data_IF_761704277203
#
_entry.id   IF_761704277203
#
_cell.length_a   1.000
_cell.length_b   1.000
_cell.length_c   1.000
_cell.angle_alpha   90.00
_cell.angle_beta   90.00
_cell.angle_gamma   90.00
#
_symmetry.space_group_name_H-M   'P 1'
#
loop_
_entity.id
_entity.type
_entity.pdbx_description
1 polymer ?
#
# COMPACT_ATOMS: atom_id res chain seq x y z
N UNK A 1 15.68 5.05 -26.75
CA UNK A 1 15.79 6.57 -26.87
C UNK A 1 15.37 6.73 -28.56
N UNK A 2 15.45 5.30 -29.21
CA UNK A 2 15.35 5.43 -31.07
C UNK A 2 13.44 5.94 -31.39
N UNK A 3 12.75 5.16 -30.27
CA UNK A 3 11.05 5.43 -30.74
C UNK A 3 10.89 6.88 -30.48
N UNK A 4 10.79 7.61 -29.94
CA UNK A 4 10.47 8.56 -28.96
C UNK A 4 10.66 9.80 -29.96
N UNK A 5 11.95 9.92 -30.76
CA UNK A 5 12.10 10.66 -32.14
C UNK A 5 11.35 9.86 -33.13
N UNK A 6 11.32 8.70 -33.71
CA UNK A 6 10.46 8.13 -34.41
C UNK A 6 8.98 8.63 -34.42
N UNK A 7 8.83 8.88 -33.18
CA UNK A 7 6.83 9.14 -33.34
C UNK A 7 6.97 11.05 -33.25
N UNK A 8 7.92 11.40 -33.38
CA UNK A 8 7.77 12.79 -34.36
C UNK A 8 7.17 13.13 -35.81
N UNK A 9 7.76 11.77 -35.94
CA UNK A 9 6.89 11.81 -37.57
C UNK A 9 5.71 10.90 -37.69
N UNK A 10 5.01 11.15 -36.59
CA UNK A 10 3.59 10.05 -36.60
C UNK A 10 2.77 11.29 -35.51
N UNK A 11 1.77 12.50 -36.42
CA UNK A 11 1.22 12.94 -35.71
C UNK A 11 -0.07 12.45 -34.52
N UNK A 12 -0.46 11.40 -35.24
CA UNK A 12 -1.26 10.47 -34.54
C UNK A 12 -0.42 9.96 -33.23
N UNK A 13 0.77 9.39 -32.84
CA UNK A 13 1.23 8.74 -31.72
C UNK A 13 1.77 9.99 -30.99
N UNK A 14 2.38 11.74 -31.16
CA UNK A 14 2.61 12.27 -30.84
C UNK A 14 0.90 13.24 -29.64
N UNK A 15 -0.08 13.01 -31.09
CA UNK A 15 -1.49 13.22 -30.12
C UNK A 15 -1.95 12.16 -28.94
N UNK A 16 -1.47 10.91 -29.17
CA UNK A 16 -1.23 9.60 -28.59
C UNK A 16 -1.21 10.16 -26.77
N UNK A 17 -0.01 10.36 -27.33
CA UNK A 17 1.50 10.55 -25.64
C UNK A 17 0.58 11.83 -25.21
N UNK A 18 -0.19 13.15 -25.51
CA UNK A 18 -0.10 14.15 -25.64
C UNK A 18 -1.38 14.12 -24.71
N UNK A 19 -2.48 13.04 -25.53
CA UNK A 19 -3.84 12.52 -24.56
C UNK A 19 -3.40 12.02 -23.18
N UNK A 20 -2.27 11.03 -23.69
CA UNK A 20 -1.89 9.62 -22.45
C UNK A 20 -1.27 10.75 -21.04
N UNK A 21 -0.25 11.79 -21.75
CA UNK A 21 0.34 12.85 -20.46
C UNK A 21 -1.08 13.52 -19.76
N UNK A 22 -2.04 13.92 -20.50
CA UNK A 22 -3.14 15.33 -20.00
C UNK A 22 -4.08 14.15 -19.52
N UNK A 23 -4.35 13.31 -19.90
CA UNK A 23 -5.69 12.14 -19.22
C UNK A 23 -5.16 11.79 -17.47
N UNK A 24 -3.60 11.38 -17.18
CA UNK A 24 -3.73 11.22 -16.34
C UNK A 24 -3.27 12.29 -15.42
N UNK A 25 -2.82 13.56 -15.45
CA UNK A 25 -2.95 14.88 -14.88
C UNK A 25 -4.54 14.67 -14.32
N UNK A 26 -5.27 14.51 -14.76
CA UNK A 26 -6.55 15.06 -14.72
C UNK A 26 -7.51 14.03 -13.65
N UNK A 27 -6.55 12.79 -13.55
CA UNK A 27 -7.25 11.51 -12.70
C UNK A 27 -6.74 11.87 -10.65
N UNK A 28 -5.49 12.77 -10.82
CA UNK A 28 -5.40 13.40 -9.58
C UNK A 28 -6.46 13.48 -8.50
N UNK A 29 -7.17 12.63 -7.95
CA UNK A 29 -8.09 12.43 -7.09
C UNK A 29 -8.10 13.81 -6.22
N UNK A 30 -9.05 14.62 -6.01
CA UNK A 30 -8.96 15.61 -4.86
C UNK A 30 -9.71 15.13 -3.28
N UNK A 31 -8.86 14.53 -2.53
CA UNK A 31 -9.21 13.96 -1.33
C UNK A 31 -9.43 15.08 -0.58
N UNK A 32 -10.18 14.99 0.08
CA UNK A 32 -10.85 16.32 1.09
C UNK A 32 -9.87 16.75 2.29
N UNK A 33 -9.74 17.97 1.82
CA UNK A 33 -8.57 18.29 2.89
C UNK A 33 -8.75 18.43 4.52
N UNK A 34 -9.90 17.77 4.98
CA UNK A 34 -10.08 17.80 6.22
C UNK A 34 -9.88 16.46 6.58
N UNK A 35 -10.22 14.84 5.27
CA UNK A 35 -9.36 14.01 6.31
C UNK A 35 -7.58 14.02 6.02
N UNK A 36 -6.85 14.25 7.23
CA UNK A 36 -5.54 13.85 7.11
C UNK A 36 -5.19 12.87 7.17
N UNK A 37 -5.85 11.54 7.78
CA UNK A 37 -5.66 10.22 7.71
C UNK A 37 -5.83 9.91 6.46
N UNK A 38 -6.96 9.98 5.73
CA UNK A 38 -7.34 9.07 4.07
C UNK A 38 -5.57 9.86 3.92
N UNK A 39 -5.71 11.20 3.28
CA UNK A 39 -4.71 12.07 3.23
C UNK A 39 -3.27 10.93 3.32
N UNK A 40 -2.75 10.72 4.12
CA UNK A 40 -1.74 10.26 4.75
C UNK A 40 -1.66 8.89 4.46
N UNK A 41 -2.43 7.98 4.21
CA UNK A 41 -2.97 6.69 3.47
C UNK A 41 -2.31 6.81 1.97
N UNK A 42 -3.03 7.24 1.19
CA UNK A 42 -2.74 7.83 -0.03
C UNK A 42 -0.90 7.73 -0.65
N UNK A 43 -0.91 8.79 0.71
CA UNK A 43 0.93 9.41 0.83
C UNK A 43 1.95 7.87 0.94
N UNK A 44 1.44 7.20 2.09
CA UNK A 44 2.04 5.92 1.65
C UNK A 44 2.08 4.58 0.52
N UNK A 45 0.67 5.09 0.08
CA UNK A 45 0.56 4.32 -0.88
C UNK A 45 1.78 4.97 -2.37
N UNK A 46 1.47 6.30 -2.85
CA UNK A 46 2.63 6.68 -3.41
C UNK A 46 3.74 7.00 -2.96
N UNK A 47 4.37 6.78 -1.76
CA UNK A 47 5.97 5.91 -1.39
C UNK A 47 6.62 4.92 -1.70
N UNK A 48 5.62 4.15 -1.32
CA UNK A 48 5.70 2.44 -1.81
C UNK A 48 5.91 2.30 -2.84
N UNK A 49 4.78 2.44 -4.00
CA UNK A 49 4.94 2.44 -5.47
C UNK A 49 3.67 3.02 -6.39
N UNK A 50 4.29 4.06 -7.12
CA UNK A 50 3.94 4.98 -7.83
C UNK A 50 3.13 4.11 -9.11
N UNK A 51 3.52 2.97 -9.60
CA UNK A 51 2.64 2.45 -10.43
C UNK A 51 0.84 1.92 -9.88
N UNK A 52 1.66 1.06 -8.43
CA UNK A 52 0.27 0.67 -7.69
C UNK A 52 -0.72 1.94 -7.51
N UNK A 53 -0.22 2.74 -7.22
CA UNK A 53 -0.97 4.37 -6.81
C UNK A 53 -1.69 4.74 -7.48
N UNK A 54 -0.90 4.62 -8.94
CA UNK A 54 -1.53 5.28 -10.36
C UNK A 54 -2.79 4.61 -10.34
N UNK A 55 -2.66 2.80 -10.08
CA UNK A 55 -4.02 2.10 -10.45
C UNK A 55 -5.12 2.59 -9.66
N UNK A 56 -4.76 2.06 -8.33
CA UNK A 56 -6.06 2.48 -7.48
C UNK A 56 -7.01 3.50 -7.53
N UNK A 57 -5.80 4.55 -7.67
CA UNK A 57 -6.11 6.05 -7.93
C UNK A 57 -7.21 5.91 -9.58
N UNK A 58 -7.72 4.83 -10.46
CA UNK A 58 -8.49 4.57 -11.66
C UNK A 58 -10.05 3.88 -11.08
N UNK A 59 -9.67 2.76 -9.63
CA UNK A 59 -10.38 2.33 -9.48
C UNK A 59 -11.98 3.18 -9.11
N UNK A 60 -13.19 2.89 -9.24
CA UNK A 60 -14.47 3.66 -8.72
C UNK A 60 -14.20 4.17 -7.30
N UNK A 61 -14.99 5.37 -6.82
CA UNK A 61 -14.95 5.93 -6.05
C UNK A 61 -15.30 5.26 -4.22
N UNK A 62 -16.26 4.05 -5.06
CA UNK A 62 -16.83 3.22 -4.06
C UNK A 62 -15.94 2.29 -3.18
N UNK A 63 -15.04 2.03 -4.16
CA UNK A 63 -13.72 0.91 -3.62
C UNK A 63 -12.60 1.36 -3.59
N UNK A 64 -12.36 2.61 -4.24
CA UNK A 64 -10.86 2.93 -4.45
C UNK A 64 -10.01 2.79 -2.69
N UNK A 65 -11.08 3.44 -1.57
CA UNK A 65 -10.15 3.93 0.04
C UNK A 65 -10.08 2.72 0.31
N UNK A 66 -11.49 1.65 -0.14
CA UNK A 66 -10.76 0.18 0.85
C UNK A 66 -9.67 -0.34 0.07
N UNK A 67 -9.39 -0.87 -0.91
CA UNK A 67 -8.63 -0.83 -1.76
C UNK A 67 -7.42 -0.39 -1.28
N UNK A 68 -7.30 1.13 -1.31
CA UNK A 68 -6.21 1.38 -0.47
C UNK A 68 -5.66 1.31 0.77
N UNK A 69 -7.02 0.96 1.49
CA UNK A 69 -6.53 0.49 3.21
C UNK A 69 -5.95 -1.40 2.94
N UNK A 70 -6.95 -1.59 2.11
CA UNK A 70 -6.14 -3.41 2.12
C UNK A 70 -4.76 -3.63 1.38
N UNK A 71 -4.43 -2.62 0.65
CA UNK A 71 -3.10 -3.02 0.07
C UNK A 71 -2.21 -2.33 1.76
N UNK A 72 -2.69 -0.85 1.99
CA UNK A 72 -1.33 -0.73 3.07
C UNK A 72 -1.34 -1.92 4.34
N UNK A 73 -2.82 -2.54 4.53
CA UNK A 73 -2.88 -3.74 5.43
C UNK A 73 -1.58 -4.58 5.03
N UNK A 74 -1.54 -5.27 4.22
CA UNK A 74 -0.70 -6.05 2.99
C UNK A 74 0.37 -5.80 2.66
N UNK A 75 0.84 -4.63 2.64
CA UNK A 75 2.12 -4.18 2.72
C UNK A 75 2.94 -3.79 4.38
N UNK A 76 2.21 -3.35 5.29
CA UNK A 76 2.24 -3.53 6.77
C UNK A 76 2.51 -4.69 7.26
N UNK A 77 2.45 -6.11 6.26
CA UNK A 77 2.48 -7.40 6.93
C UNK A 77 3.62 -7.80 6.17
N UNK A 78 3.61 -7.43 4.89
CA UNK A 78 4.94 -7.78 3.85
C UNK A 78 6.41 -7.00 5.01
N UNK A 79 5.89 -5.78 5.01
CA UNK A 79 7.49 -4.93 5.58
C UNK A 79 7.69 -5.59 7.05
N UNK A 80 6.82 -6.24 7.98
CA UNK A 80 7.42 -7.52 9.06
C UNK A 80 7.85 -8.78 8.74
N UNK A 81 7.46 -9.27 7.83
CA UNK A 81 8.15 -10.57 6.84
C UNK A 81 9.52 -10.28 6.55
N UNK A 82 9.35 -9.46 5.19
CA UNK A 82 10.69 -9.17 4.74
C UNK A 82 11.97 -8.57 5.46
N UNK A 83 11.27 -8.08 6.57
CA UNK A 83 12.68 -7.18 7.73
C UNK A 83 13.32 -8.40 8.43
N UNK A 84 14.37 -8.39 7.84
CA UNK A 84 15.34 -10.12 8.20
C UNK A 84 15.82 -9.10 9.84
N UNK A 85 15.74 -8.51 10.45
CA UNK A 85 16.46 -7.63 11.63
C UNK A 85 15.55 -8.05 12.92
N UNK A 86 14.54 -8.67 12.38
CA UNK A 86 13.16 -9.10 13.47
C UNK A 86 13.24 -10.83 13.77
N UNK A 87 13.62 -10.64 14.79
CA UNK A 87 13.90 -12.40 15.41
C UNK A 87 12.41 -13.09 15.39
N UNK A 88 12.74 -14.56 14.68
CA UNK A 88 11.79 -15.00 14.53
C UNK A 88 10.50 -14.98 15.40
N UNK A 89 11.27 -15.52 16.89
CA UNK A 89 10.52 -15.36 17.98
C UNK A 89 9.09 -14.43 17.90
N UNK A 90 9.71 -13.34 17.73
CA UNK A 90 8.53 -11.80 17.56
C UNK A 90 8.13 -11.79 16.55
N UNK A 91 8.70 -12.38 14.90
CA UNK A 91 8.08 -11.81 14.14
C UNK A 91 6.90 -13.00 13.44
N UNK A 92 7.10 -14.17 13.89
CA UNK A 92 6.07 -15.51 13.31
C UNK A 92 4.94 -15.10 14.88
N UNK A 93 4.29 -14.32 15.85
CA UNK A 93 3.40 -14.08 16.13
C UNK A 93 2.61 -12.93 15.64
N UNK A 94 3.69 -11.76 15.37
CA UNK A 94 3.08 -10.76 14.25
C UNK A 94 2.44 -11.04 13.37
N UNK A 95 3.00 -11.90 12.77
CA UNK A 95 2.23 -12.10 11.25
C UNK A 95 1.16 -13.02 11.28
N UNK A 96 1.39 -13.56 12.66
CA UNK A 96 -0.10 -14.78 12.72
C UNK A 96 -1.33 -13.85 13.43
N UNK A 97 -0.54 -13.22 14.30
CA UNK A 97 -2.09 -12.02 14.31
C UNK A 97 -1.96 -10.69 14.25
N UNK A 98 -1.67 -10.71 12.55
CA UNK A 98 -1.84 -9.33 12.04
C UNK A 98 -3.42 -8.88 12.01
N UNK A 99 -4.33 -9.85 11.60
CA UNK A 99 -5.63 -9.64 11.36
C UNK A 99 -6.08 -9.35 12.93
N UNK A 100 -6.04 -9.41 14.24
CA UNK A 100 -6.42 -9.07 15.02
C UNK A 100 -5.76 -7.75 15.32
N UNK A 101 -4.61 -7.29 15.17
CA UNK A 101 -3.98 -5.79 14.94
C UNK A 101 -4.78 -4.98 14.64
N UNK A 102 -4.84 -5.40 13.14
CA UNK A 102 -5.29 -4.34 12.30
C UNK A 102 -6.77 -3.74 13.02
N UNK A 103 -7.59 -4.39 13.94
CA UNK A 103 -8.64 -3.89 14.89
C UNK A 103 -7.54 -2.96 16.08
N UNK A 104 -7.00 -2.85 16.25
CA UNK A 104 -6.39 -2.41 18.09
C UNK A 104 -5.65 -0.95 17.48
N UNK A 105 -6.98 0.09 17.99
CA UNK A 105 -6.76 1.25 17.89
C UNK A 105 -5.56 2.02 18.82
N UNK A 106 -4.60 2.85 17.92
CA UNK A 106 -3.38 3.26 18.09
C UNK A 106 -2.15 1.92 18.24
N UNK A 107 -2.89 1.24 17.40
CA UNK A 107 -0.81 -0.11 17.15
C UNK A 107 -0.16 0.96 16.16
N UNK A 108 0.71 0.88 16.84
CA UNK A 108 2.40 1.39 16.02
C UNK A 108 2.97 0.16 16.14
N UNK A 109 4.30 0.22 15.39
CA UNK A 109 5.24 -0.85 15.60
C UNK A 109 6.71 -0.20 15.01
N UNK A 110 7.52 -0.44 16.21
CA UNK A 110 8.85 0.01 15.98
C UNK A 110 10.00 -0.55 15.85
N UNK A 111 9.43 -2.15 15.91
CA UNK A 111 10.66 -3.20 15.87
C UNK A 111 11.20 -2.90 14.40
N UNK A 112 11.41 -2.29 13.41
CA UNK A 112 11.69 -2.73 11.85
C UNK A 112 13.37 -2.03 11.76
N UNK A 113 14.09 -2.14 11.44
CA UNK A 113 15.28 -2.22 10.89
C UNK A 113 15.55 -0.83 10.45
N UNK A 114 16.42 0.32 10.71
CA UNK A 114 16.51 1.75 10.52
C UNK A 114 16.25 1.89 8.94
N UNK A 115 17.08 0.94 8.05
CA UNK A 115 16.77 0.58 6.34
C UNK A 115 15.66 0.30 5.59
N UNK A 116 14.74 -0.19 6.78
CA UNK A 116 13.91 -1.11 6.07
C UNK A 116 13.33 -0.03 5.44
N UNK A 117 12.12 -0.68 4.13
CA UNK A 117 11.98 0.90 3.34
C UNK A 117 10.64 1.35 3.06
N UNK A 118 10.12 0.24 4.22
CA UNK A 118 8.28 0.97 4.42
C UNK A 118 7.74 0.85 5.75
N UNK A 119 9.23 0.73 6.74
CA UNK A 119 9.29 1.20 8.00
C UNK A 119 8.00 2.24 8.63
N UNK A 120 8.21 3.29 7.36
CA UNK A 120 7.38 4.62 8.22
C UNK A 120 5.88 4.34 8.03
N UNK A 121 5.17 3.52 7.16
CA UNK A 121 3.72 2.76 7.54
C UNK A 121 3.75 2.12 8.74
N UNK A 122 4.73 1.11 9.09
CA UNK A 122 4.57 0.83 10.63
C UNK A 122 4.41 1.44 11.64
N UNK A 123 5.39 2.79 11.88
CA UNK A 123 5.34 3.58 12.61
C UNK A 123 4.26 4.21 12.96
N UNK A 124 3.38 4.79 11.96
CA UNK A 124 2.13 5.61 11.69
C UNK A 124 0.93 4.93 11.26
N UNK A 125 0.56 3.42 11.38
CA UNK A 125 -0.14 2.44 11.35
C UNK A 125 -1.31 2.55 12.28
N UNK A 126 -1.73 3.21 12.98
CA UNK A 126 -2.48 3.89 13.63
C UNK A 126 -3.22 4.59 12.80
N UNK A 127 -2.99 5.38 11.69
CA UNK A 127 -3.52 6.11 10.90
C UNK A 127 -4.58 5.17 9.50
N UNK A 128 -3.75 4.18 9.20
CA UNK A 128 -4.26 2.89 8.59
C UNK A 128 -5.60 2.24 9.19
N UNK A 129 -4.87 1.95 10.34
CA UNK A 129 -6.41 1.50 11.24
C UNK A 129 -7.42 2.45 11.70
N UNK A 130 -7.29 3.46 12.00
CA UNK A 130 -8.80 4.66 12.11
C UNK A 130 -9.25 5.11 10.90
N UNK A 131 -8.63 4.56 9.20
CA UNK A 131 -9.43 4.64 8.35
C UNK A 131 -9.97 3.29 7.80
N UNK A 132 -9.70 1.88 8.66
CA UNK A 132 -10.23 0.73 8.00
C UNK A 132 -11.40 0.76 9.06
N UNK A 133 -12.33 0.53 7.87
CA UNK A 133 -13.70 0.32 8.30
C UNK A 133 -13.62 -1.02 7.80
N UNK A 134 -14.36 -2.16 8.88
CA UNK A 134 -14.42 -3.26 9.21
C UNK A 134 -14.87 -3.95 7.70
N UNK A 135 -14.35 -4.98 7.24
CA UNK A 135 -14.44 -5.80 6.75
C UNK A 135 -14.16 -7.11 6.49
N UNK A 136 -15.36 -8.54 6.75
CA UNK A 136 -14.27 -9.79 7.08
C UNK A 136 -13.98 -10.51 5.81
N UNK A 137 -14.00 -10.02 4.50
CA UNK A 137 -13.11 -10.65 3.82
C UNK A 137 -11.50 -9.70 3.61
N UNK A 138 -11.18 -8.41 4.19
CA UNK A 138 -9.68 -8.13 4.51
C UNK A 138 -9.10 -8.73 5.21
N UNK A 139 -9.86 -8.82 6.39
CA UNK A 139 -9.66 -9.72 7.64
C UNK A 139 -9.26 -11.59 7.42
N UNK A 140 -10.32 -12.03 6.59
CA UNK A 140 -9.74 -13.68 6.54
C UNK A 140 -8.52 -13.76 5.61
N UNK A 141 -9.01 -12.47 4.60
CA UNK A 141 -7.50 -12.54 3.45
C UNK A 141 -6.18 -12.50 4.27
N UNK A 142 -6.36 -11.45 5.13
CA UNK A 142 -4.89 -10.49 5.72
C UNK A 142 -4.71 -12.00 6.64
N UNK A 143 -5.44 -12.45 7.79
CA UNK A 143 -5.18 -13.84 8.22
C UNK A 143 -4.58 -14.97 7.95
N UNK A 144 -5.46 -15.24 6.37
CA UNK A 144 -4.48 -16.60 5.43
C UNK A 144 -3.50 -16.22 5.09
N UNK A 145 -2.99 -14.94 4.44
CA UNK A 145 -1.73 -14.67 3.73
C UNK A 145 -0.68 -14.60 5.15
N UNK A 146 -0.94 -14.25 6.87
CA UNK A 146 -0.16 -13.39 7.53
C UNK A 146 0.32 -15.52 8.06
N UNK A 147 -0.41 -16.68 8.04
CA UNK A 147 -0.33 -17.63 8.46
C UNK A 147 0.37 -17.87 7.57
N UNK A 148 0.56 -17.95 5.77
CA UNK A 148 1.43 -18.61 4.85
C UNK A 148 2.93 -18.13 4.96
N UNK A 149 3.21 -16.89 5.01
CA UNK A 149 4.15 -16.13 5.70
C UNK A 149 4.88 -16.28 6.88
N UNK A 150 4.22 -17.04 7.88
CA UNK A 150 4.53 -17.26 8.98
C UNK A 150 4.90 -18.88 9.27
N UNK A 151 4.12 -19.58 7.69
CA UNK A 151 4.69 -20.80 7.74
C UNK A 151 5.86 -21.18 6.96
N UNK A 152 6.34 -19.79 6.02
CA UNK A 152 7.09 -19.91 5.17
C UNK A 152 8.64 -19.18 6.29
N UNK A 153 8.50 -18.01 6.83
CA UNK A 153 9.51 -17.60 7.86
C UNK A 153 10.28 -18.39 8.80
N UNK A 154 9.14 -19.66 9.22
CA UNK A 154 9.81 -20.49 9.91
C UNK A 154 10.65 -21.86 9.54
N UNK A 155 10.57 -22.23 7.80
CA UNK A 155 11.00 -23.00 7.34
C UNK A 155 12.29 -22.46 6.43
N UNK A 156 12.42 -21.55 6.90
CA UNK A 156 13.58 -20.67 6.09
C UNK A 156 14.82 -20.91 6.57
#
# INVERSE_FOLDING_TARGET
MSYLISSIFRPSEIIALIHYKYFQLTNIIQIDPKNKNKKRCYEFLRQTSCSYATLIQKIHEDLRDETCIFYLILLGLDTIEDDMTIPIEKKEPLLRNFHDIIFKKGWTFTGNGPDEKDRQLLLEFDIVIDEFLFRDIITDTTKEIGNGMADYANDA
#
